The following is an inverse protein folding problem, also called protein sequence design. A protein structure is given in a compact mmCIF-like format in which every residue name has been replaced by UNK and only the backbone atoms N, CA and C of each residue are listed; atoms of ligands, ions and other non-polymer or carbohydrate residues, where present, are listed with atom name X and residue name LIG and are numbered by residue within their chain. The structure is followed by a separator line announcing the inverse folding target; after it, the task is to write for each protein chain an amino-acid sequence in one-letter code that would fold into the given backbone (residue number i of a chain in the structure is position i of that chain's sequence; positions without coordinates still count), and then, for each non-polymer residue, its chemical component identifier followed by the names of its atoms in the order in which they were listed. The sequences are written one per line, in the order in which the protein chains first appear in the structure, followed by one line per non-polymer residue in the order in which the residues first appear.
data_IF_426397273144
#
_entry.id   IF_426397273144
#
_cell.length_a   1.000
_cell.length_b   1.000
_cell.length_c   1.000
_cell.angle_alpha   90.00
_cell.angle_beta   90.00
_cell.angle_gamma   90.00
#
_symmetry.space_group_name_H-M   'P 1'
#
loop_
_entity.id
_entity.type
_entity.pdbx_description
1 polymer ?
#
# COMPACT_ATOMS: atom_id res chain seq x y z
N UNK A 1 -23.77 22.44 71.35
CA UNK A 1 -22.10 23.63 71.12
C UNK A 1 -21.05 22.82 70.27
N UNK A 2 -20.92 23.54 69.59
CA UNK A 2 -19.94 23.06 68.39
C UNK A 2 -18.49 22.68 68.20
N UNK A 3 -17.82 22.14 67.88
CA UNK A 3 -16.27 22.10 67.32
C UNK A 3 -16.00 21.04 66.90
N UNK A 4 -15.96 20.92 65.09
CA UNK A 4 -14.92 21.00 64.82
C UNK A 4 -13.59 20.50 64.87
N UNK A 5 -13.10 19.22 63.73
CA UNK A 5 -12.40 19.39 62.96
C UNK A 5 -10.22 19.45 63.37
N UNK A 6 -9.41 18.40 62.94
CA UNK A 6 -8.77 18.00 61.99
C UNK A 6 -8.79 16.14 61.71
N UNK A 7 -9.01 15.93 60.37
CA UNK A 7 -7.75 14.40 60.22
C UNK A 7 -6.40 15.31 59.90
N UNK A 8 -5.56 13.80 59.86
CA UNK A 8 -4.91 13.78 58.73
C UNK A 8 -4.65 12.50 58.01
N UNK A 9 -5.33 12.18 56.92
CA UNK A 9 -4.36 11.31 55.54
C UNK A 9 -3.40 10.55 55.83
N UNK A 10 -3.37 8.95 55.57
CA UNK A 10 -2.18 8.48 55.16
C UNK A 10 -2.30 7.38 54.48
N UNK A 11 -2.13 8.13 53.04
CA UNK A 11 -2.24 7.63 52.08
C UNK A 11 -1.45 6.33 51.87
N UNK A 12 -1.45 5.88 50.15
CA UNK A 12 -0.97 4.60 49.96
C UNK A 12 -1.26 2.77 49.82
N UNK A 13 -2.61 2.64 49.28
CA UNK A 13 -3.18 1.62 49.10
C UNK A 13 -2.75 1.37 47.90
N UNK A 14 -1.68 0.38 47.59
CA UNK A 14 -1.53 -1.08 47.08
C UNK A 14 -1.31 -0.44 45.41
N UNK A 15 0.04 -0.42 45.04
CA UNK A 15 0.42 -0.54 43.27
C UNK A 15 1.20 -2.14 43.70
N UNK A 16 1.37 -2.47 42.68
CA UNK A 16 1.62 -4.08 42.19
C UNK A 16 0.49 -5.04 42.00
N UNK A 17 -0.52 -4.93 41.16
CA UNK A 17 -0.67 -6.62 40.84
C UNK A 17 -1.48 -6.18 39.21
N UNK A 18 -0.80 -7.19 38.44
CA UNK A 18 -1.26 -7.02 37.26
C UNK A 18 -0.67 -6.67 36.23
N UNK A 19 0.67 -6.84 35.59
CA UNK A 19 1.47 -7.42 34.52
C UNK A 19 0.34 -8.10 33.58
N UNK A 20 -0.07 -7.60 32.08
CA UNK A 20 -0.61 -8.82 31.55
C UNK A 20 -1.51 -7.63 30.71
N UNK A 21 -1.62 -6.55 30.25
CA UNK A 21 -1.89 -6.28 28.99
C UNK A 21 -1.31 -6.16 28.09
N UNK A 22 -1.02 -7.32 27.25
CA UNK A 22 -1.23 -7.92 26.07
C UNK A 22 -0.40 -6.94 25.19
N UNK A 23 0.99 -7.42 24.50
CA UNK A 23 1.56 -7.15 23.12
C UNK A 23 0.61 -7.48 22.10
N UNK A 24 -0.56 -6.85 21.74
CA UNK A 24 -1.47 -6.90 20.33
C UNK A 24 -0.62 -6.70 18.97
N UNK A 25 0.32 -7.76 19.07
CA UNK A 25 1.00 -7.79 17.39
C UNK A 25 -0.22 -7.84 17.01
N UNK A 26 -0.30 -6.12 16.47
CA UNK A 26 -1.62 -6.23 15.34
C UNK A 26 -1.63 -6.96 13.73
N UNK A 27 -1.97 -8.30 13.64
CA UNK A 27 -2.44 -8.97 12.65
C UNK A 27 -3.48 -7.92 11.90
N UNK A 28 -3.25 -6.82 11.18
CA UNK A 28 -4.17 -6.39 10.71
C UNK A 28 -4.82 -7.32 9.72
N UNK A 29 -5.91 -8.01 10.01
CA UNK A 29 -6.69 -9.13 9.17
C UNK A 29 -6.88 -8.05 8.17
N UNK A 30 -6.59 -8.72 6.94
CA UNK A 30 -7.41 -8.07 5.33
C UNK A 30 -8.67 -7.27 5.61
N UNK A 31 -9.48 -6.18 5.37
CA UNK A 31 -10.81 -5.86 5.33
C UNK A 31 -11.80 -6.69 4.47
N UNK A 32 -12.77 -6.94 4.93
CA UNK A 32 -14.07 -7.38 3.86
C UNK A 32 -14.13 -6.37 2.47
N UNK A 33 -14.42 -7.29 1.36
CA UNK A 33 -14.40 -6.59 0.26
C UNK A 33 -15.12 -5.08 -0.02
N UNK A 34 -16.50 -5.46 0.66
CA UNK A 34 -17.44 -4.47 0.82
C UNK A 34 -16.68 -3.12 1.94
N UNK A 35 -15.68 -3.75 3.04
CA UNK A 35 -15.10 -2.05 3.30
C UNK A 35 -13.78 -1.70 2.65
N UNK A 36 -13.16 -2.43 1.94
CA UNK A 36 -12.19 -1.90 1.00
C UNK A 36 -12.84 -1.07 0.03
N UNK A 37 -14.10 -1.50 -0.52
CA UNK A 37 -14.25 -0.03 -1.29
C UNK A 37 -14.55 0.46 -0.49
N UNK A 38 -15.38 0.86 0.33
CA UNK A 38 -15.58 2.02 1.23
C UNK A 38 -14.63 2.67 1.18
N UNK A 39 -13.43 1.85 1.62
CA UNK A 39 -11.48 2.72 1.37
C UNK A 39 -11.74 3.11 0.18
N UNK A 40 -11.64 2.40 -1.07
CA UNK A 40 -11.40 3.16 -2.15
C UNK A 40 -12.62 4.01 -2.50
N UNK A 41 -13.52 3.71 -2.59
CA UNK A 41 -14.74 5.30 -2.47
C UNK A 41 -14.17 6.52 -1.77
N UNK A 42 -13.50 6.35 -0.83
CA UNK A 42 -13.45 7.71 0.12
C UNK A 42 -11.81 8.22 -0.54
N UNK A 43 -11.31 7.43 -1.16
CA UNK A 43 -9.61 7.55 -1.37
C UNK A 43 -9.28 7.18 -0.52
N UNK A 44 -9.59 6.73 0.27
CA UNK A 44 -8.55 6.28 1.29
C UNK A 44 -7.94 5.09 1.41
N UNK A 45 -6.57 4.89 0.24
CA UNK A 45 -5.93 3.64 -0.37
C UNK A 45 -5.05 3.26 0.18
N UNK A 46 -4.93 2.55 1.84
CA UNK A 46 -4.42 1.96 2.53
C UNK A 46 -3.56 0.67 2.09
N UNK A 47 -2.43 0.79 1.95
CA UNK A 47 -1.11 -0.42 1.76
C UNK A 47 -1.72 -1.49 2.29
N UNK A 48 -1.50 -3.06 1.64
CA UNK A 48 -1.81 -4.16 1.88
C UNK A 48 -2.81 -4.27 2.65
N UNK A 49 -4.24 -3.50 2.17
CA UNK A 49 -5.61 -3.66 2.69
C UNK A 49 -6.69 -3.41 1.40
N UNK A 50 -6.42 -3.13 0.40
CA UNK A 50 -7.04 -3.22 -0.70
C UNK A 50 -6.69 -4.11 -1.64
N UNK A 51 -7.40 -4.79 -2.46
CA UNK A 51 -7.40 -5.45 -3.58
C UNK A 51 -7.73 -4.77 -4.88
N UNK A 52 -7.10 -5.31 -6.25
CA UNK A 52 -7.16 -4.57 -7.16
C UNK A 52 -8.68 -4.99 -7.54
N UNK A 53 -9.38 -5.76 -7.08
CA UNK A 53 -10.58 -6.66 -7.36
C UNK A 53 -12.06 -5.39 -6.66
N UNK A 54 -11.38 -4.44 -5.06
CA UNK A 54 -12.19 -3.69 -4.63
C UNK A 54 -12.03 -1.93 -5.48
N UNK A 55 -10.83 -2.33 -5.80
CA UNK A 55 -10.70 -0.70 -6.93
C UNK A 55 -11.43 -0.99 -8.17
N UNK A 56 -11.72 -2.06 -8.86
CA UNK A 56 -12.31 -2.42 -10.05
C UNK A 56 -13.86 -2.19 -9.54
N UNK A 57 -14.65 -2.55 -8.72
CA UNK A 57 -15.34 -2.21 -8.14
C UNK A 57 -16.40 -1.34 -8.14
N UNK A 58 -15.27 -1.01 -7.11
CA UNK A 58 -15.96 0.82 -6.41
C UNK A 58 -15.36 1.78 -7.90
N UNK A 59 -14.54 1.98 -8.65
CA UNK A 59 -14.37 2.53 -9.46
C UNK A 59 -14.11 2.74 -11.06
N UNK A 60 -14.53 1.17 -11.35
CA UNK A 60 -15.12 0.89 -12.44
C UNK A 60 -13.28 0.49 -13.04
N UNK A 61 -13.34 -0.32 -14.71
CA UNK A 61 -12.63 -1.08 -14.56
C UNK A 61 -11.04 0.26 -15.17
N UNK A 62 -9.99 0.41 -14.69
CA UNK A 62 -8.97 1.21 -15.05
C UNK A 62 -8.74 1.20 -16.73
N UNK A 63 -9.07 2.95 -17.05
CA UNK A 63 -8.86 2.93 -17.89
C UNK A 63 -7.50 2.51 -19.06
N UNK A 64 -6.57 2.52 -18.19
CA UNK A 64 -5.07 1.57 -18.60
C UNK A 64 -4.51 1.25 -17.59
N UNK A 65 -4.16 -0.28 -17.83
CA UNK A 65 -3.55 -1.39 -17.26
C UNK A 65 -2.61 -2.16 -17.97
N UNK A 66 -1.26 -2.14 -16.60
CA UNK A 66 -0.48 -3.34 -17.34
C UNK A 66 -0.23 -4.14 -16.19
N UNK A 67 0.63 -5.47 -16.79
CA UNK A 67 1.19 -6.23 -16.00
C UNK A 67 2.14 -6.68 -16.62
N UNK A 68 3.27 -6.82 -15.86
CA UNK A 68 4.99 -7.48 -15.94
C UNK A 68 5.65 -7.59 -14.72
N UNK A 69 6.04 -8.81 -14.94
CA UNK A 69 7.47 -9.19 -14.01
C UNK A 69 7.79 -7.88 -13.50
N UNK A 70 8.17 -7.33 -12.56
CA UNK A 70 8.82 -6.13 -11.98
C UNK A 70 9.60 -6.07 -10.61
N UNK A 71 10.71 -5.62 -10.66
CA UNK A 71 11.37 -5.39 -9.44
C UNK A 71 10.50 -4.37 -8.23
N UNK A 72 10.64 -4.65 -7.10
CA UNK A 72 10.36 -3.48 -6.20
C UNK A 72 11.32 -3.34 -5.05
N UNK A 73 11.84 -2.15 -4.91
CA UNK A 73 12.63 -2.03 -3.78
C UNK A 73 12.02 -1.84 -2.02
N UNK A 74 12.41 -2.57 -1.18
CA UNK A 74 12.10 -3.05 0.11
C UNK A 74 12.35 -2.04 0.75
N UNK A 75 11.63 -0.87 0.92
CA UNK A 75 11.98 0.08 2.64
C UNK A 75 12.13 -0.29 4.30
N UNK A 76 13.16 0.32 4.73
CA UNK A 76 12.98 0.19 5.91
C UNK A 76 11.54 -0.06 6.41
N UNK A 77 10.14 0.67 6.54
CA UNK A 77 8.99 0.59 6.73
C UNK A 77 8.13 -0.55 6.09
N UNK A 78 9.04 -1.52 5.46
CA UNK A 78 8.08 -2.42 4.66
C UNK A 78 7.91 -1.99 3.33
N UNK A 79 7.63 -0.89 3.29
CA UNK A 79 6.57 -0.29 1.76
C UNK A 79 7.63 -0.47 0.62
N UNK A 80 6.57 -0.66 -0.41
CA UNK A 80 7.49 -1.40 -1.59
C UNK A 80 7.38 -0.56 -3.20
N UNK A 81 8.61 0.31 -3.51
CA UNK A 81 8.68 1.21 -4.45
C UNK A 81 8.96 0.57 -5.64
N UNK A 82 7.99 0.14 -6.42
CA UNK A 82 8.79 -0.25 -8.10
C UNK A 82 9.79 0.59 -8.84
N UNK A 83 9.94 -0.65 -9.11
CA UNK A 83 11.22 0.11 -10.19
C UNK A 83 11.34 1.26 -11.04
N UNK A 84 10.28 0.83 -11.68
CA UNK A 84 9.39 1.68 -12.75
C UNK A 84 9.18 3.46 -12.47
N UNK A 85 9.28 3.78 -10.77
CA UNK A 85 9.39 4.92 -10.69
C UNK A 85 10.47 5.44 -10.10
N UNK A 86 11.51 4.93 -10.21
CA UNK A 86 12.83 5.38 -9.41
C UNK A 86 13.84 5.20 -10.82
N UNK A 87 14.33 6.59 -11.15
CA UNK A 87 15.90 7.17 -12.30
C UNK A 87 16.22 5.93 -12.45
N UNK A 88 16.89 5.80 -13.39
CA UNK A 88 17.57 4.76 -14.32
C UNK A 88 18.80 4.75 -13.78
N UNK A 89 19.66 3.69 -13.22
CA UNK A 89 20.70 4.04 -12.09
C UNK A 89 20.81 4.20 -10.79
N UNK A 90 19.50 4.92 -10.50
CA UNK A 90 19.54 5.17 -8.92
C UNK A 90 18.64 3.91 -8.37
N UNK A 91 18.62 4.34 -6.72
CA UNK A 91 17.55 3.55 -5.75
C UNK A 91 16.92 4.57 -5.00
N UNK A 92 15.77 4.23 -4.21
CA UNK A 92 14.95 5.40 -3.31
C UNK A 92 16.02 5.67 -2.25
N UNK A 93 16.02 7.06 -1.86
CA UNK A 93 17.07 7.67 -0.59
C UNK A 93 16.19 6.29 0.58
N UNK A 94 17.22 6.37 1.23
CA UNK A 94 16.98 4.96 2.57
C UNK A 94 16.36 3.75 2.62
N UNK A 95 17.06 3.18 0.80
CA UNK A 95 16.76 1.37 1.01
C UNK A 95 17.74 1.06 1.09
N UNK A 96 17.73 0.05 1.99
CA UNK A 96 18.92 -0.80 2.25
C UNK A 96 19.23 -2.45 1.51
N UNK A 97 18.97 -2.37 0.55
CA UNK A 97 19.50 -3.51 -0.06
C UNK A 97 18.15 -4.46 -0.72
N UNK A 98 17.09 -4.43 0.21
CA UNK A 98 16.07 -5.19 0.13
C UNK A 98 14.96 -5.39 -0.86
N UNK A 99 15.25 -6.36 -2.08
CA UNK A 99 14.27 -6.51 -3.47
C UNK A 99 13.37 -7.35 -3.37
N UNK A 100 12.12 -7.43 -3.56
CA UNK A 100 11.16 -8.30 -4.13
C UNK A 100 10.87 -8.06 -5.81
N UNK A 101 10.65 -9.39 -6.22
CA UNK A 101 10.12 -9.69 -7.47
C UNK A 101 8.92 -10.28 -7.86
N UNK A 102 8.22 -9.77 -8.42
CA UNK A 102 6.58 -10.71 -9.27
C UNK A 102 6.54 -10.03 -9.67
N UNK A 103 4.51 -10.48 -9.88
CA UNK A 103 3.77 -10.36 -10.89
C UNK A 103 3.29 -8.24 -10.74
N UNK A 104 3.76 -7.59 -10.96
CA UNK A 104 3.07 -5.77 -10.61
C UNK A 104 1.92 -6.17 -11.63
N UNK A 105 1.01 -5.57 -11.12
CA UNK A 105 -0.26 -4.93 -11.54
C UNK A 105 -0.43 -3.23 -11.18
N UNK A 106 -0.16 -2.89 -12.35
CA UNK A 106 -0.85 -1.41 -12.61
C UNK A 106 -1.86 -0.38 -13.28
N UNK A 107 -2.50 0.26 -12.06
CA UNK A 107 -3.73 0.63 -12.31
C UNK A 107 -3.59 2.33 -13.06
N UNK A 108 -3.95 2.40 -13.73
CA UNK A 108 -3.89 4.26 -13.86
C UNK A 108 -5.51 4.78 -14.09
N UNK A 109 -5.75 5.42 -13.57
CA UNK A 109 -6.44 6.20 -13.25
C UNK A 109 -6.56 7.92 -13.78
N UNK A 110 -6.54 8.40 -14.75
CA UNK A 110 -5.89 9.87 -15.38
C UNK A 110 -6.79 10.56 -14.85
N UNK A 111 -8.64 10.83 -14.92
CA UNK A 111 -9.18 11.08 -14.31
C UNK A 111 -9.27 11.58 -12.55
N UNK A 112 -9.08 10.68 -12.16
CA UNK A 112 -8.59 11.13 -10.51
C UNK A 112 -7.33 11.24 -9.74
N UNK A 113 -5.87 11.36 -10.75
CA UNK A 113 -4.66 11.22 -10.86
C UNK A 113 -4.12 10.56 -9.96
N UNK A 114 -4.83 9.00 -10.06
CA UNK A 114 -3.97 7.88 -9.05
C UNK A 114 -2.92 6.82 -10.22
N UNK A 115 -1.92 6.41 -10.30
CA UNK A 115 -1.23 5.48 -10.06
C UNK A 115 -1.32 4.23 -8.70
N UNK A 116 -1.91 3.64 -9.03
CA UNK A 116 -2.00 2.46 -8.32
C UNK A 116 -1.02 1.06 -8.75
N UNK A 117 -0.23 0.51 -7.87
CA UNK A 117 -0.16 -0.97 -8.38
C UNK A 117 0.39 -1.85 -6.96
N UNK A 118 -0.42 -2.79 -7.59
CA UNK A 118 -0.44 -4.56 -6.77
C UNK A 118 0.39 -5.33 -7.27
N UNK A 119 0.62 -6.18 -6.32
CA UNK A 119 1.42 -7.46 -6.28
C UNK A 119 0.68 -9.00 -5.49
N UNK A 120 0.78 -9.57 -5.86
CA UNK A 120 0.30 -11.02 -5.12
C UNK A 120 -1.62 -10.44 -4.86
N UNK A 121 -2.23 -9.79 -5.50
CA UNK A 121 -3.37 -8.84 -5.70
C UNK A 121 -3.86 -7.83 -4.33
N UNK A 122 -2.37 -7.33 -3.64
CA UNK A 122 -2.76 -6.38 -2.88
C UNK A 122 -2.25 -5.11 -3.11
N UNK A 123 -2.52 -3.97 -2.64
CA UNK A 123 -1.94 -2.85 -3.00
C UNK A 123 -0.88 -2.04 -2.35
N UNK A 124 0.24 -2.56 -2.83
CA UNK A 124 1.71 -1.98 -2.32
C UNK A 124 2.32 -0.75 -2.54
N UNK A 125 1.99 -0.14 -3.28
CA UNK A 125 2.03 1.11 -4.09
C UNK A 125 0.85 2.09 -4.54
N UNK A 126 1.31 3.49 -4.22
CA UNK A 126 0.13 4.61 -4.68
C UNK A 126 0.70 5.34 -4.44
N UNK A 127 0.39 6.08 -6.28
CA UNK A 127 1.04 7.75 -6.46
C UNK A 127 0.33 8.63 -6.77
N UNK A 128 -0.21 9.90 -6.43
CA UNK A 128 -1.01 10.82 -6.81
C UNK A 128 -0.43 11.61 -7.94
N UNK A 129 -0.21 11.61 -9.23
CA UNK A 129 -0.08 12.26 -10.55
C UNK A 129 -0.26 13.27 -11.22
N UNK A 130 0.13 14.40 -11.66
CA UNK A 130 -0.49 15.27 -12.82
C UNK A 130 -1.02 14.81 -13.87
N UNK A 131 -2.29 14.93 -14.41
CA UNK A 131 -3.05 14.01 -15.73
C UNK A 131 -1.82 14.36 -16.71
N UNK A 132 -0.92 14.96 -16.81
CA UNK A 132 -0.08 14.88 -17.73
C UNK A 132 0.91 13.44 -17.33
N UNK A 133 1.49 14.09 -16.10
CA UNK A 133 2.32 12.29 -16.25
C UNK A 133 2.12 11.11 -16.29
N UNK A 134 0.71 11.11 -15.67
CA UNK A 134 0.13 9.16 -16.31
C UNK A 134 -0.52 9.50 -17.81
N UNK A 135 -0.43 10.76 -18.53
CA UNK A 135 -0.64 10.37 -20.05
C UNK A 135 0.49 9.86 -20.55
N UNK A 136 1.78 10.49 -20.00
CA UNK A 136 3.06 9.99 -20.57
C UNK A 136 3.58 9.05 -20.10
N UNK A 137 3.32 8.57 -18.84
CA UNK A 137 3.19 6.69 -18.37
C UNK A 137 2.70 5.67 -18.95
N UNK A 138 1.20 6.00 -19.65
CA UNK A 138 0.34 5.44 -20.20
C UNK A 138 0.61 4.96 -21.69
N UNK A 139 1.01 5.89 -22.04
CA UNK A 139 1.47 5.97 -23.60
C UNK A 139 2.80 5.47 -23.76
N UNK A 140 3.67 5.02 -23.08
CA UNK A 140 5.45 4.21 -23.10
C UNK A 140 4.48 3.03 -22.33
N UNK A 141 3.54 2.54 -21.65
CA UNK A 141 3.54 1.39 -21.52
C UNK A 141 2.40 0.68 -23.01
N UNK A 142 1.29 1.99 -23.49
CA UNK A 142 0.93 1.39 -25.07
C UNK A 142 2.25 1.16 -25.70
N UNK A 143 3.30 1.93 -25.86
CA UNK A 143 3.94 1.70 -26.53
C UNK A 143 5.23 0.10 -26.35
N UNK A 144 5.70 0.02 -25.48
CA UNK A 144 5.79 -1.38 -24.93
C UNK A 144 5.47 -2.19 -24.92
N UNK A 145 3.77 -2.57 -25.19
CA UNK A 145 2.85 -3.00 -25.31
C UNK A 145 3.06 -3.93 -27.08
N UNK A 146 3.59 -2.74 -28.06
CA UNK A 146 3.41 -3.34 -29.09
C UNK A 146 5.07 -3.94 -29.48
N UNK A 147 6.29 -4.09 -28.70
CA UNK A 147 7.44 -4.42 -28.73
C UNK A 147 7.60 -5.79 -28.15
N UNK A 148 5.95 -5.96 -26.95
CA UNK A 148 6.29 -7.27 -26.96
C UNK A 148 5.73 -8.33 -27.66
N UNK A 149 6.34 -8.79 -28.31
CA UNK A 149 6.34 -9.66 -29.45
C UNK A 149 6.96 -11.43 -29.53
N UNK A 150 5.79 -12.13 -28.61
CA UNK A 150 6.58 -13.82 -28.78
C UNK A 150 7.69 -14.50 -28.56
N UNK A 151 8.49 -13.04 -28.19
CA UNK A 151 10.24 -14.34 -27.87
C UNK A 151 9.96 -15.29 -26.38
N UNK A 152 9.46 -14.61 -25.55
CA UNK A 152 9.08 -14.94 -23.62
C UNK A 152 8.19 -16.00 -23.68
N UNK A 153 6.96 -16.54 -24.92
CA UNK A 153 6.36 -17.41 -24.75
C UNK A 153 6.89 -18.71 -25.08
N UNK A 154 8.12 -19.12 -25.93
CA UNK A 154 8.61 -20.06 -25.89
C UNK A 154 9.78 -20.77 -24.87
N UNK A 155 9.90 -19.84 -23.42
CA UNK A 155 11.02 -20.74 -22.65
C UNK A 155 10.38 -20.83 -21.61
N UNK A 156 8.97 -22.13 -21.71
CA UNK A 156 8.85 -23.12 -20.35
C UNK A 156 9.30 -24.46 -21.53
N UNK A 157 9.78 -25.50 -20.67
CA UNK A 157 10.45 -26.92 -20.90
C UNK A 157 9.22 -27.71 -20.43
#
# INVERSE_FOLDING_TARGET
MANIAPAPMKTMLSMLGIIGCVLSVGCKSMPTLEQQEQLVQSENLLLDQITSRAVVNAWGKPPFYQSEFAYFFVMPDLSLIPRSRVAAGEVPKGWRGGVHAGEGVYFAYPSRGWLLVFLDEQLVYREKLQPEELRILTNAWSYAARFKTGIDDSSRP
#
